data_IF_810175199081
#
_entry.id   IF_810175199081
#
_cell.length_a   1.000
_cell.length_b   1.000
_cell.length_c   1.000
_cell.angle_alpha   90.00
_cell.angle_beta   90.00
_cell.angle_gamma   90.00
#
_symmetry.space_group_name_H-M   'P 1'
#
loop_
_entity.id
_entity.type
_entity.pdbx_description
1 polymer ?
#
# COMPACT_ATOMS: atom_id res chain seq x y z
N UNK A 1 9.86 -48.04 -18.53
CA UNK A 1 8.52 -46.97 -18.81
C UNK A 1 9.33 -45.72 -18.55
N UNK A 2 9.10 -44.97 -19.59
CA UNK A 2 9.72 -43.64 -19.12
C UNK A 2 9.50 -42.57 -18.05
N UNK A 3 9.93 -42.44 -17.11
CA UNK A 3 9.79 -41.46 -16.02
C UNK A 3 10.47 -40.22 -16.85
N UNK A 4 8.75 -39.36 -17.28
CA UNK A 4 8.78 -37.86 -17.33
C UNK A 4 8.74 -37.13 -15.78
N UNK A 5 10.05 -36.28 -15.94
CA UNK A 5 10.32 -35.27 -15.07
C UNK A 5 9.17 -34.04 -16.03
N UNK A 6 8.21 -34.02 -14.53
CA UNK A 6 7.59 -32.47 -14.83
C UNK A 6 8.03 -31.13 -14.30
N UNK A 7 8.89 -30.24 -14.57
CA UNK A 7 8.99 -29.51 -13.98
C UNK A 7 7.78 -28.14 -14.23
N UNK A 8 7.04 -27.98 -13.21
CA UNK A 8 6.15 -26.45 -13.50
C UNK A 8 6.88 -25.17 -12.87
N UNK A 9 7.45 -24.51 -14.11
CA UNK A 9 7.81 -23.46 -13.66
C UNK A 9 6.35 -22.06 -13.98
N UNK A 10 6.34 -21.62 -13.14
CA UNK A 10 5.22 -20.17 -13.11
C UNK A 10 4.26 -20.53 -13.15
N UNK A 11 3.08 -20.28 -12.35
CA UNK A 11 1.58 -20.03 -12.34
C UNK A 11 1.65 -19.22 -11.08
N UNK A 12 1.35 -17.92 -11.09
CA UNK A 12 0.68 -16.69 -10.61
C UNK A 12 -0.38 -16.84 -9.60
N UNK A 13 -0.27 -16.98 -8.40
CA UNK A 13 -1.02 -16.93 -7.43
C UNK A 13 -2.16 -15.81 -7.64
N UNK A 14 -2.94 -16.29 -8.77
CA UNK A 14 -4.48 -15.29 -7.93
C UNK A 14 -5.36 -16.13 -8.20
N UNK A 15 -6.40 -16.42 -7.03
CA UNK A 15 -7.48 -17.29 -6.51
C UNK A 15 -7.38 -18.01 -5.96
N UNK A 16 -7.06 -17.87 -4.74
CA UNK A 16 -7.95 -18.59 -3.86
C UNK A 16 -8.53 -18.31 -2.59
N UNK A 17 -10.20 -17.19 -2.83
CA UNK A 17 -10.71 -17.01 -2.31
C UNK A 17 -12.26 -17.73 -2.07
N UNK A 18 -12.09 -18.79 -2.83
CA UNK A 18 -13.46 -19.71 -2.37
C UNK A 18 -13.52 -20.55 -1.97
N UNK A 19 -14.03 -21.04 -1.05
CA UNK A 19 -14.08 -22.31 -0.37
C UNK A 19 -13.20 -22.86 0.92
N UNK A 20 -13.38 -22.52 2.31
CA UNK A 20 -13.71 -23.93 3.11
C UNK A 20 -14.07 -23.10 4.46
N UNK A 21 -14.87 -23.73 4.53
CA UNK A 21 -15.50 -23.62 6.51
C UNK A 21 -14.56 -24.52 7.01
N UNK A 22 -13.79 -24.39 8.27
CA UNK A 22 -13.72 -25.51 9.64
C UNK A 22 -13.18 -26.59 9.20
N UNK A 23 -12.06 -27.03 8.80
CA UNK A 23 -10.72 -27.82 8.53
C UNK A 23 -9.49 -27.68 8.35
N UNK A 24 -8.53 -27.90 9.20
CA UNK A 24 -6.88 -27.43 8.79
C UNK A 24 -6.67 -28.94 7.87
N UNK A 25 -6.84 -28.44 6.58
CA UNK A 25 -6.55 -29.42 5.85
C UNK A 25 -5.09 -29.05 5.38
N UNK A 26 -4.25 -29.56 6.52
CA UNK A 26 -2.76 -30.26 5.99
C UNK A 26 -2.61 -30.67 4.35
N UNK A 27 -2.04 -30.15 3.01
CA UNK A 27 -1.88 -30.60 2.30
C UNK A 27 -0.46 -29.66 1.80
N UNK A 28 0.52 -30.52 1.99
CA UNK A 28 1.81 -30.12 1.85
C UNK A 28 1.78 -29.48 0.15
N UNK A 29 1.77 -28.05 0.37
CA UNK A 29 2.28 -27.16 -1.18
C UNK A 29 2.80 -25.73 -0.32
N UNK A 30 4.08 -25.48 -0.47
CA UNK A 30 4.35 -24.54 -0.01
C UNK A 30 4.45 -23.74 1.58
N UNK A 31 4.27 -24.62 2.20
CA UNK A 31 5.09 -24.33 3.61
C UNK A 31 4.43 -23.37 4.32
N UNK A 32 3.10 -22.57 3.68
CA UNK A 32 2.07 -21.96 4.07
C UNK A 32 1.18 -21.97 5.05
N UNK A 33 1.02 -21.54 6.48
CA UNK A 33 -0.18 -21.95 7.57
C UNK A 33 -1.26 -21.11 7.13
N UNK A 34 -2.30 -20.71 6.14
CA UNK A 34 -3.58 -20.03 5.93
C UNK A 34 -4.56 -20.16 7.00
N UNK A 35 -5.27 -18.75 8.10
CA UNK A 35 -6.20 -18.89 8.74
C UNK A 35 -7.09 -17.60 8.00
N UNK A 36 -8.19 -17.56 8.26
CA UNK A 36 -9.12 -17.09 8.28
C UNK A 36 -10.10 -16.96 9.69
N UNK A 37 -10.30 -15.65 10.14
CA UNK A 37 -10.90 -15.77 11.39
C UNK A 37 -11.65 -15.11 11.87
N UNK A 38 -13.03 -14.49 12.36
CA UNK A 38 -13.70 -13.77 12.48
C UNK A 38 -13.95 -13.51 13.96
N UNK A 39 -13.96 -12.50 14.17
CA UNK A 39 -14.14 -11.63 15.85
C UNK A 39 -15.53 -11.34 15.99
N UNK A 40 -16.49 -11.78 16.36
CA UNK A 40 -17.57 -10.99 17.00
C UNK A 40 -17.29 -9.90 17.99
N UNK A 41 -15.94 -10.28 18.79
CA UNK A 41 -15.22 -8.94 19.82
C UNK A 41 -14.20 -8.72 19.67
N UNK A 42 -13.57 -7.40 19.88
CA UNK A 42 -12.27 -6.82 19.73
C UNK A 42 -11.66 -7.25 20.99
N UNK A 43 -10.54 -7.55 20.82
CA UNK A 43 -9.70 -8.08 21.30
C UNK A 43 -9.57 -9.73 21.64
N UNK A 44 -9.96 -10.35 21.08
CA UNK A 44 -10.48 -12.08 21.12
C UNK A 44 -9.96 -12.92 20.18
N UNK A 45 -8.32 -12.15 19.66
CA UNK A 45 -7.62 -13.17 18.37
C UNK A 45 -6.85 -13.87 19.40
N UNK A 46 -6.45 -13.56 20.55
CA UNK A 46 -5.51 -14.53 21.11
C UNK A 46 -6.49 -15.76 21.54
N UNK A 47 -7.96 -15.60 21.88
CA UNK A 47 -8.17 -16.82 22.03
C UNK A 47 -8.52 -17.71 21.22
N UNK A 48 -8.57 -17.19 19.62
CA UNK A 48 -9.24 -17.81 18.11
C UNK A 48 -7.38 -18.61 18.02
N UNK A 49 -6.55 -18.03 18.37
CA UNK A 49 -5.47 -18.83 17.84
C UNK A 49 -4.03 -19.57 19.21
N UNK A 50 -4.01 -20.44 19.55
CA UNK A 50 -3.24 -21.42 20.58
C UNK A 50 -1.87 -20.43 20.37
N UNK A 51 -1.09 -20.36 21.24
CA UNK A 51 0.52 -19.97 21.15
C UNK A 51 1.31 -21.07 20.53
N UNK A 52 0.83 -22.81 20.18
CA UNK A 52 1.71 -23.62 19.29
C UNK A 52 1.43 -23.16 17.84
N UNK A 53 0.63 -22.63 17.89
CA UNK A 53 -0.18 -22.50 16.32
C UNK A 53 0.15 -21.15 16.03
N UNK A 54 0.42 -19.95 17.20
CA UNK A 54 0.99 -19.00 16.37
C UNK A 54 2.57 -18.51 15.72
N UNK A 55 2.87 -19.16 15.67
CA UNK A 55 4.41 -18.85 15.35
C UNK A 55 4.47 -19.61 14.01
N UNK A 56 3.27 -20.48 13.77
CA UNK A 56 3.28 -21.00 12.30
C UNK A 56 2.20 -20.37 11.29
N UNK A 57 1.72 -19.61 11.57
CA UNK A 57 0.82 -19.20 10.60
C UNK A 57 1.50 -18.00 9.74
N UNK A 58 1.74 -18.34 8.35
CA UNK A 58 2.57 -17.01 7.49
C UNK A 58 1.15 -16.33 6.83
N UNK A 59 0.06 -16.84 6.43
CA UNK A 59 -1.48 -15.72 6.30
C UNK A 59 -2.55 -15.81 6.95
N UNK A 60 -2.75 -14.74 7.38
CA UNK A 60 -3.81 -14.29 8.39
C UNK A 60 -4.68 -13.28 7.53
N UNK A 61 -6.21 -13.94 7.36
CA UNK A 61 -7.27 -12.80 7.08
C UNK A 61 -7.94 -12.27 8.64
N UNK A 62 -8.98 -11.70 9.01
CA UNK A 62 -9.53 -11.17 9.86
C UNK A 62 -10.44 -10.23 9.26
N UNK A 63 -11.88 -10.75 10.43
CA UNK A 63 -13.13 -10.57 10.01
C UNK A 63 -13.60 -9.61 11.12
N UNK A 64 -14.36 -9.01 10.88
CA UNK A 64 -14.62 -8.27 12.51
C UNK A 64 -14.00 -6.99 13.56
N UNK A 65 -14.20 -6.69 14.44
CA UNK A 65 -13.67 -5.60 14.86
C UNK A 65 -12.34 -5.81 15.46
N UNK A 66 -10.91 -5.34 15.83
CA UNK A 66 -9.68 -5.54 16.38
C UNK A 66 -9.60 -4.05 17.30
N UNK A 67 -8.73 -4.40 17.95
CA UNK A 67 -8.27 -3.42 18.69
C UNK A 67 -6.61 -3.23 19.27
N UNK A 68 -6.15 -2.88 20.25
CA UNK A 68 -5.00 -2.72 20.97
C UNK A 68 -4.50 -4.25 21.46
N UNK A 69 -5.48 -5.50 21.94
CA UNK A 69 -4.94 -6.80 22.12
C UNK A 69 -4.82 -7.61 21.17
N UNK A 70 -5.47 -7.22 20.17
CA UNK A 70 -5.27 -8.09 18.86
C UNK A 70 -4.37 -7.52 18.09
N UNK A 71 -3.94 -6.12 18.02
CA UNK A 71 -2.86 -5.61 17.41
C UNK A 71 -1.63 -5.91 17.99
N UNK A 72 -1.69 -6.08 19.23
CA UNK A 72 -0.18 -6.32 19.92
C UNK A 72 -0.16 -8.29 19.47
N UNK A 73 -0.90 -8.93 20.01
CA UNK A 73 -0.93 -9.64 18.69
C UNK A 73 -0.44 -10.50 17.59
N UNK A 74 -1.19 -9.79 16.81
CA UNK A 74 -0.76 -9.85 15.08
C UNK A 74 0.74 -9.45 15.28
N UNK A 75 1.22 -8.35 16.17
CA UNK A 75 2.42 -7.81 15.78
C UNK A 75 3.50 -9.01 16.26
N UNK A 76 3.10 -9.58 17.46
CA UNK A 76 4.07 -10.89 17.58
C UNK A 76 4.13 -11.56 16.75
N UNK A 77 2.98 -12.06 16.02
CA UNK A 77 2.91 -12.94 14.63
C UNK A 77 3.49 -13.01 13.47
N UNK A 78 4.04 -11.36 13.34
CA UNK A 78 4.50 -10.69 12.35
C UNK A 78 6.13 -10.54 12.57
N UNK A 79 6.66 -10.77 13.88
CA UNK A 79 8.12 -10.89 14.22
C UNK A 79 8.49 -9.80 14.94
N UNK A 80 7.66 -9.16 15.65
CA UNK A 80 7.86 -8.04 16.54
C UNK A 80 7.02 -8.03 17.94
N UNK A 81 7.63 -7.94 19.33
CA UNK A 81 6.74 -7.69 20.39
C UNK A 81 6.24 -6.11 20.40
N UNK A 82 5.99 -5.89 21.78
CA UNK A 82 5.60 -4.81 22.29
C UNK A 82 6.28 -3.37 22.37
N UNK A 83 7.68 -4.46 22.53
CA UNK A 83 8.88 -3.80 22.51
C UNK A 83 10.12 -3.19 21.46
N UNK A 84 9.43 -3.20 20.62
CA UNK A 84 10.45 -3.85 19.05
C UNK A 84 11.14 -4.71 19.31
N UNK A 85 11.08 -5.54 19.92
CA UNK A 85 12.47 -6.87 19.92
C UNK A 85 11.86 -7.68 18.74
N UNK A 86 12.49 -8.97 18.63
CA UNK A 86 12.07 -9.93 17.04
C UNK A 86 11.43 -10.96 18.42
N UNK A 87 10.42 -11.68 17.28
CA UNK A 87 9.95 -12.75 18.09
C UNK A 87 9.94 -13.69 16.90
N UNK A 88 9.39 -14.84 17.15
CA UNK A 88 9.65 -16.09 16.54
C UNK A 88 8.11 -16.40 15.45
N UNK A 89 7.93 -15.20 15.04
CA UNK A 89 6.91 -14.92 14.47
C UNK A 89 6.61 -15.24 12.61
N UNK A 90 6.05 -16.00 12.33
CA UNK A 90 6.10 -16.09 10.82
C UNK A 90 5.26 -15.10 9.86
N UNK A 91 4.26 -14.61 10.74
CA UNK A 91 3.00 -13.75 9.64
C UNK A 91 3.64 -12.91 8.58
N UNK A 92 3.71 -13.59 7.04
CA UNK A 92 3.92 -12.59 6.04
C UNK A 92 2.81 -11.85 5.36
N UNK A 93 1.87 -12.31 5.64
CA UNK A 93 0.50 -11.66 4.57
C UNK A 93 -0.41 -11.33 5.96
N UNK A 94 -0.89 -10.00 5.78
CA UNK A 94 -2.11 -9.85 6.93
C UNK A 94 -2.96 -9.09 5.32
N UNK A 95 -4.14 -10.06 5.83
CA UNK A 95 -5.45 -9.16 5.18
C UNK A 95 -6.72 -8.88 6.44
N UNK A 96 -6.62 -7.62 6.40
CA UNK A 96 -7.76 -6.99 7.27
C UNK A 96 -8.42 -5.94 6.59
N UNK A 97 -9.11 -6.31 5.24
CA UNK A 97 -9.97 -5.39 4.24
C UNK A 97 -11.38 -5.59 4.74
N UNK A 98 -11.39 -6.92 5.83
CA UNK A 98 -12.86 -7.03 6.29
C UNK A 98 -12.85 -6.57 8.01
N UNK A 99 -11.72 -6.51 8.50
CA UNK A 99 -11.65 -6.11 9.55
C UNK A 99 -11.93 -4.24 9.57
N UNK A 100 -12.18 -4.26 10.89
CA UNK A 100 -12.24 -2.65 11.69
C UNK A 100 -11.33 -2.67 12.97
N UNK A 101 -10.71 -1.09 12.80
CA UNK A 101 -9.65 -1.00 13.81
C UNK A 101 -10.78 -0.29 15.13
N UNK A 102 -11.09 -0.64 15.92
CA UNK A 102 -11.40 -0.17 16.75
C UNK A 102 -10.52 0.43 18.45
N UNK A 103 -11.00 1.78 18.95
CA UNK A 103 -10.36 2.12 20.47
C UNK A 103 -10.73 0.86 20.95
N UNK A 104 -9.38 0.66 22.28
CA UNK A 104 -9.65 -0.15 23.21
C UNK A 104 -8.62 -1.58 23.12
N UNK A 105 -8.38 -1.84 24.49
CA UNK A 105 -7.65 -3.43 24.53
C UNK A 105 -6.38 -2.84 24.84
N UNK A 106 -5.60 -3.52 25.17
CA UNK A 106 -3.85 -3.54 25.62
C UNK A 106 -3.34 -1.90 25.05
N UNK A 107 -2.06 -2.18 25.48
CA UNK A 107 -0.93 -1.45 24.52
C UNK A 107 -0.62 -2.19 23.58
N UNK A 108 -0.38 -1.81 22.29
CA UNK A 108 0.25 -2.70 21.11
C UNK A 108 1.90 -1.76 20.87
N UNK A 109 1.74 -1.12 21.52
CA UNK A 109 3.43 -0.99 21.27
C UNK A 109 3.69 -0.05 22.91
N UNK A 110 4.90 -0.02 23.29
CA UNK A 110 5.72 0.23 23.98
C UNK A 110 6.88 1.74 24.17
N UNK A 111 6.79 2.63 23.72
CA UNK A 111 8.39 3.85 23.12
C UNK A 111 8.48 4.32 24.07
N UNK A 112 9.78 4.73 24.51
CA UNK A 112 10.90 5.12 25.68
C UNK A 112 10.07 6.42 25.76
N UNK A 113 10.01 7.36 24.94
CA UNK A 113 9.50 8.84 25.14
C UNK A 113 7.81 9.17 24.73
N UNK A 114 6.98 8.38 24.06
CA UNK A 114 5.55 8.35 23.87
C UNK A 114 5.00 7.63 24.72
N UNK A 115 5.81 6.72 25.58
CA UNK A 115 4.89 5.69 26.38
C UNK A 115 3.83 4.45 25.61
N UNK A 116 2.68 4.12 26.67
CA UNK A 116 1.99 2.81 25.99
C UNK A 116 0.60 3.63 24.77
N UNK A 117 1.11 2.87 23.59
CA UNK A 117 0.26 3.02 22.57
C UNK A 117 -0.77 2.39 22.15
N UNK A 118 -2.21 2.58 22.24
CA UNK A 118 -3.36 1.77 22.29
C UNK A 118 -4.13 2.47 20.87
N UNK A 119 -5.09 1.21 20.31
CA UNK A 119 -5.54 1.69 19.44
C UNK A 119 -6.86 3.19 19.54
N UNK A 120 -6.81 3.27 18.06
CA UNK A 120 -7.65 4.79 17.97
C UNK A 120 -8.83 4.00 16.84
N UNK A 121 -10.23 4.13 17.12
CA UNK A 121 -11.00 4.04 15.69
C UNK A 121 -10.25 5.04 14.67
N UNK A 122 -10.66 3.98 13.25
CA UNK A 122 -9.75 3.87 11.66
C UNK A 122 -8.93 4.06 12.03
N UNK A 123 -7.90 4.36 12.60
CA UNK A 123 -6.26 4.74 12.08
C UNK A 123 -5.36 3.47 12.07
N UNK A 124 -4.64 3.30 11.30
CA UNK A 124 -3.30 2.61 11.64
C UNK A 124 -2.48 2.97 12.56
N UNK A 125 -2.24 3.23 13.94
CA UNK A 125 -1.75 4.52 14.89
C UNK A 125 -0.03 3.96 14.80
N UNK A 126 -0.02 5.21 15.78
CA UNK A 126 1.52 5.28 15.50
C UNK A 126 2.51 3.22 16.07
N UNK A 127 3.50 3.27 15.53
CA UNK A 127 4.37 2.40 15.34
C UNK A 127 3.43 1.00 15.26
N UNK A 128 2.34 1.15 14.77
CA UNK A 128 1.48 -0.13 14.85
C UNK A 128 2.04 -1.33 14.46
N UNK A 129 2.83 -1.34 13.28
CA UNK A 129 3.71 -2.39 12.51
C UNK A 129 5.25 -2.17 12.48
N UNK A 130 5.69 -1.24 13.19
CA UNK A 130 6.94 -0.81 13.63
C UNK A 130 7.87 -2.13 13.82
N UNK A 131 8.53 -2.05 12.80
CA UNK A 131 9.72 -3.75 12.86
C UNK A 131 9.17 -4.93 12.34
N UNK A 132 8.09 -5.03 12.25
CA UNK A 132 7.55 -5.96 11.84
C UNK A 132 7.91 -6.61 10.13
N UNK A 133 9.30 -6.34 9.98
CA UNK A 133 9.87 -6.57 8.86
C UNK A 133 9.75 -8.25 8.25
N UNK A 134 9.20 -9.11 8.60
CA UNK A 134 8.49 -10.44 7.92
C UNK A 134 7.02 -10.19 7.54
N UNK A 135 6.52 -8.92 7.59
CA UNK A 135 5.16 -9.00 6.39
C UNK A 135 5.85 -8.22 5.38
N UNK A 136 5.51 -8.96 4.27
CA UNK A 136 5.30 -8.62 2.60
C UNK A 136 4.23 -7.98 2.33
N UNK A 137 2.85 -8.42 2.46
CA UNK A 137 1.53 -7.96 2.15
C UNK A 137 0.62 -7.67 3.52
N UNK A 138 0.10 -6.91 3.16
CA UNK A 138 -0.86 -6.13 4.23
C UNK A 138 -1.71 -5.51 3.44
N UNK A 139 -2.68 -6.02 3.75
CA UNK A 139 -4.37 -5.16 3.32
C UNK A 139 -4.98 -4.55 4.80
N UNK A 140 -5.32 -3.15 4.15
CA UNK A 140 -5.66 -2.60 5.45
C UNK A 140 -7.46 -2.27 5.31
N UNK A 141 -7.91 -2.30 6.62
CA UNK A 141 -9.15 -1.65 6.17
C UNK A 141 -9.35 -0.46 5.48
N UNK A 142 -10.87 -0.74 4.77
CA UNK A 142 -11.06 0.75 4.22
C UNK A 142 -11.84 1.78 4.61
N UNK A 143 -11.99 1.32 6.26
CA UNK A 143 -12.04 2.23 7.14
C UNK A 143 -11.11 3.47 7.31
N UNK A 144 -9.64 3.16 7.22
CA UNK A 144 -8.97 3.53 8.13
C UNK A 144 -8.38 5.13 7.32
N UNK A 145 -8.20 6.11 7.86
CA UNK A 145 -8.53 7.56 7.45
C UNK A 145 -7.36 8.20 7.63
N UNK A 146 -5.92 7.64 8.56
CA UNK A 146 -4.78 7.99 8.89
C UNK A 146 -3.57 7.10 9.39
N UNK A 147 -2.45 6.89 8.53
CA UNK A 147 -1.08 6.48 9.04
C UNK A 147 -0.33 7.00 9.79
N UNK A 148 -0.23 6.39 10.89
CA UNK A 148 0.67 7.50 12.44
C UNK A 148 1.56 7.39 11.91
N UNK A 149 2.46 8.18 12.84
CA UNK A 149 4.04 8.38 12.61
C UNK A 149 4.35 6.96 13.18
N UNK A 150 5.62 6.86 12.08
CA UNK A 150 6.22 5.62 12.03
C UNK A 150 5.58 4.34 12.26
N UNK A 151 4.17 3.78 11.70
CA UNK A 151 3.07 3.24 11.64
C UNK A 151 4.00 1.80 10.74
N UNK A 152 4.74 2.12 9.91
CA UNK A 152 5.22 0.92 8.70
C UNK A 152 6.23 0.88 8.71
N UNK A 153 7.40 1.37 9.92
CA UNK A 153 8.62 1.69 9.88
C UNK A 153 9.52 0.51 9.85
N UNK A 154 9.92 0.19 9.06
CA UNK A 154 11.48 -0.73 9.06
C UNK A 154 10.59 -2.36 8.87
N UNK A 155 9.28 -2.04 8.22
CA UNK A 155 8.51 -2.90 7.61
C UNK A 155 9.45 -3.76 6.13
N UNK A 156 10.63 -4.22 6.82
CA UNK A 156 11.95 -3.69 5.72
C UNK A 156 11.56 -5.05 4.52
N UNK A 157 10.79 -6.34 4.19
CA UNK A 157 10.19 -7.18 3.67
C UNK A 157 8.67 -6.50 2.99
N UNK A 158 8.13 -5.56 3.42
CA UNK A 158 6.73 -5.00 2.68
C UNK A 158 6.36 -4.46 1.21
N UNK A 159 6.66 -5.70 0.59
CA UNK A 159 6.58 -5.36 -0.88
C UNK A 159 4.79 -5.37 -1.92
N UNK A 160 3.84 -5.45 -1.18
CA UNK A 160 2.48 -4.73 -1.69
C UNK A 160 1.72 -4.54 -0.46
N UNK A 161 1.53 -2.87 -0.91
CA UNK A 161 0.53 -2.72 0.55
C UNK A 161 0.07 -0.95 -0.36
N UNK A 162 -1.65 -1.17 -0.65
CA UNK A 162 -2.30 -0.59 -0.76
C UNK A 162 -3.12 0.39 0.32
N UNK A 163 -2.67 2.09 -0.14
CA UNK A 163 -3.84 3.05 1.23
C UNK A 163 -5.51 2.88 0.75
N UNK A 164 -5.93 2.59 1.39
CA UNK A 164 -7.40 3.06 1.35
C UNK A 164 -7.14 4.46 0.68
N UNK A 165 -8.39 4.70 -0.19
CA UNK A 165 -8.82 5.42 -0.70
C UNK A 165 -9.41 7.05 0.30
N UNK A 166 -9.69 6.28 1.77
CA UNK A 166 -9.62 7.24 2.83
C UNK A 166 -8.92 7.99 3.72
N UNK A 167 -7.49 7.17 3.39
CA UNK A 167 -6.46 7.99 3.93
C UNK A 167 -6.15 9.38 3.85
N UNK A 168 -6.25 10.51 4.65
CA UNK A 168 -5.82 12.03 4.36
C UNK A 168 -4.34 12.50 4.71
N UNK A 169 -3.69 11.59 5.85
CA UNK A 169 -2.25 12.17 6.68
C UNK A 169 -1.93 11.09 6.50
N UNK A 170 -0.51 10.98 6.19
CA UNK A 170 0.87 10.13 6.76
C UNK A 170 1.86 10.90 7.45
N UNK A 171 1.73 9.76 8.44
CA UNK A 171 2.64 10.30 9.45
C UNK A 171 3.94 10.67 9.10
N UNK A 172 5.03 11.05 9.98
CA UNK A 172 6.27 11.30 10.04
C UNK A 172 7.18 9.98 10.51
N UNK A 173 7.74 9.44 9.39
CA UNK A 173 8.21 8.51 9.53
C UNK A 173 7.80 7.00 8.96
N UNK A 174 6.06 7.31 8.94
CA UNK A 174 5.29 6.26 8.20
C UNK A 174 5.63 5.36 8.03
N UNK A 175 6.62 4.99 6.68
CA UNK A 175 7.48 3.85 5.96
C UNK A 175 8.53 4.00 5.75
N UNK A 176 9.41 4.61 6.93
CA UNK A 176 11.01 5.15 6.97
C UNK A 176 11.64 3.40 6.88
N UNK A 177 12.47 3.36 5.95
CA UNK A 177 13.27 1.99 5.75
C UNK A 177 12.37 0.57 4.95
N UNK A 178 11.09 1.36 5.07
CA UNK A 178 10.40 -0.36 3.85
C UNK A 178 11.52 -0.18 2.88
N UNK A 179 12.42 -1.10 2.61
CA UNK A 179 13.08 -1.44 1.76
C UNK A 179 12.74 -2.07 0.29
N UNK A 180 11.27 -3.19 0.85
CA UNK A 180 10.51 -3.77 -0.43
C UNK A 180 9.77 -3.31 -0.85
N UNK A 181 9.56 -1.87 -0.49
CA UNK A 181 7.89 -1.59 -1.12
C UNK A 181 8.74 -1.27 -2.64
N UNK A 182 8.25 -1.40 -3.78
CA UNK A 182 8.50 -0.75 -5.22
C UNK A 182 7.61 -0.32 -5.81
N UNK A 183 6.44 -0.06 -6.04
CA UNK A 183 5.44 0.69 -6.63
C UNK A 183 4.44 1.22 -5.58
N UNK A 184 4.58 2.77 -5.20
CA UNK A 184 3.76 3.08 -4.11
C UNK A 184 2.83 4.35 -4.69
N UNK A 185 1.32 3.69 -4.46
CA UNK A 185 0.38 5.40 -5.23
C UNK A 185 0.08 5.93 -3.40
N UNK A 186 0.34 7.33 -3.80
CA UNK A 186 -0.27 8.06 -2.35
C UNK A 186 -1.69 8.38 -2.87
N UNK A 187 -2.95 7.97 -1.95
CA UNK A 187 -4.54 7.71 -2.18
C UNK A 187 -4.71 9.45 -2.44
N UNK A 188 -5.39 9.62 -3.85
CA UNK A 188 -6.02 11.05 -3.68
C UNK A 188 -7.20 11.84 -2.83
N UNK A 189 -6.92 11.28 -1.53
CA UNK A 189 -7.24 12.23 -0.55
C UNK A 189 -6.24 12.93 0.38
N UNK A 190 -5.40 12.20 0.36
CA UNK A 190 -3.79 12.50 0.94
C UNK A 190 -3.88 13.91 0.81
N UNK A 191 -3.86 14.28 1.88
CA UNK A 191 -3.60 16.39 2.03
C UNK A 191 -1.79 16.21 2.08
N UNK A 192 -1.64 15.00 3.24
CA UNK A 192 -0.20 15.92 4.19
C UNK A 192 0.62 14.47 4.02
N UNK A 193 1.85 14.66 4.15
CA UNK A 193 2.82 13.49 4.01
C UNK A 193 3.76 14.39 4.97
N UNK A 194 4.16 13.40 6.46
CA UNK A 194 5.24 13.82 7.33
C UNK A 194 6.22 13.78 6.94
N UNK A 195 7.39 13.93 7.46
CA UNK A 195 8.66 14.23 7.32
C UNK A 195 9.37 12.85 7.95
N UNK A 196 10.18 12.59 6.95
CA UNK A 196 11.08 11.02 6.99
C UNK A 196 10.08 10.35 6.49
N UNK A 197 8.44 10.56 5.85
CA UNK A 197 7.76 9.20 5.78
C UNK A 197 8.26 8.41 5.15
N UNK A 198 8.70 8.09 3.96
CA UNK A 198 9.16 7.17 3.25
C UNK A 198 11.15 7.34 3.31
N UNK A 199 11.62 7.57 3.85
CA UNK A 199 13.22 7.96 4.15
C UNK A 199 13.74 6.44 3.67
N UNK A 200 15.00 6.20 3.11
CA UNK A 200 15.76 4.92 2.66
C UNK A 200 14.47 3.71 2.31
N UNK A 201 13.48 4.25 1.31
CA UNK A 201 12.68 3.12 0.52
C UNK A 201 13.29 2.69 -0.68
N UNK A 202 14.74 2.27 -0.83
CA UNK A 202 15.56 2.01 -1.53
C UNK A 202 14.81 1.02 -2.50
N UNK A 203 13.97 0.26 -2.45
CA UNK A 203 12.92 -0.34 -3.49
C UNK A 203 12.40 0.46 -4.05
N UNK A 204 12.12 1.55 -3.90
CA UNK A 204 10.71 2.16 -4.16
C UNK A 204 11.39 2.65 -5.56
N UNK A 205 10.50 2.75 -6.88
CA UNK A 205 10.60 2.80 -8.35
C UNK A 205 10.23 3.44 -8.86
N UNK A 206 9.07 3.74 -8.33
CA UNK A 206 7.92 5.16 -9.16
C UNK A 206 7.48 5.31 -7.43
N UNK A 207 6.72 6.54 -7.77
CA UNK A 207 5.99 7.42 -6.97
C UNK A 207 5.07 8.22 -7.59
N UNK A 208 3.84 8.03 -7.01
CA UNK A 208 2.46 8.88 -7.93
C UNK A 208 2.42 10.05 -6.24
N UNK A 209 2.13 11.42 -6.80
CA UNK A 209 2.01 12.49 -5.99
C UNK A 209 0.88 12.98 -6.35
N UNK A 210 -0.59 12.64 -5.32
CA UNK A 210 -1.68 13.51 -6.08
C UNK A 210 -2.01 14.74 -5.83
N UNK A 211 -2.85 15.40 -6.98
CA UNK A 211 -3.51 16.70 -7.03
C UNK A 211 -3.54 17.15 -5.28
N UNK A 212 -4.10 16.67 -4.28
CA UNK A 212 -4.45 16.61 -3.42
C UNK A 212 -3.49 17.06 -2.45
N UNK A 213 -2.23 16.67 -1.97
CA UNK A 213 -1.60 17.21 -1.40
C UNK A 213 -0.89 18.53 -1.25
N UNK A 214 -0.90 19.27 -0.67
CA UNK A 214 -0.80 20.48 0.15
C UNK A 214 0.39 20.55 0.79
N UNK A 215 1.67 19.52 1.70
CA UNK A 215 2.10 19.66 2.52
C UNK A 215 2.85 18.52 2.66
N UNK A 216 4.32 18.49 2.49
CA UNK A 216 5.37 17.26 2.43
C UNK A 216 6.49 18.17 3.59
N UNK A 217 6.77 17.23 4.61
CA UNK A 217 7.84 17.22 5.62
C UNK A 217 9.23 17.13 4.84
N UNK A 218 10.02 17.67 5.81
CA UNK A 218 11.53 17.50 5.49
C UNK A 218 12.16 15.92 5.06
N UNK A 219 12.94 15.54 4.28
CA UNK A 219 13.47 14.49 3.95
C UNK A 219 12.46 13.16 3.52
N UNK A 220 10.98 13.37 3.27
CA UNK A 220 10.10 12.27 3.04
C UNK A 220 10.33 11.28 2.30
N UNK A 221 10.83 11.74 1.30
CA UNK A 221 11.93 10.80 0.45
C UNK A 221 12.77 10.31 0.40
N UNK A 222 14.22 11.11 1.45
CA UNK A 222 15.33 11.32 1.06
C UNK A 222 16.11 9.48 0.74
N UNK A 223 16.77 9.51 0.64
CA UNK A 223 17.46 7.86 0.24
C UNK A 223 16.60 6.80 -0.92
N UNK A 224 15.56 7.33 -1.71
CA UNK A 224 14.98 6.55 -2.46
C UNK A 224 15.62 6.63 -3.19
N UNK A 225 16.93 5.87 -3.64
CA UNK A 225 17.38 5.82 -4.94
C UNK A 225 17.28 5.06 -6.00
N UNK A 226 16.07 3.90 -5.54
CA UNK A 226 15.64 3.33 -6.41
C UNK A 226 14.71 4.22 -7.43
N UNK A 227 14.25 5.30 -7.06
CA UNK A 227 13.37 5.98 -8.17
C UNK A 227 13.85 5.96 -9.18
N UNK A 228 13.26 6.25 -9.95
CA UNK A 228 13.53 6.53 -11.48
C UNK A 228 12.56 7.21 -12.42
N UNK A 229 10.92 7.38 -11.47
CA UNK A 229 9.91 8.16 -11.95
C UNK A 229 9.03 8.45 -11.12
N UNK A 230 8.42 9.94 -10.79
CA UNK A 230 7.96 10.44 -10.41
C UNK A 230 6.99 11.35 -11.07
N UNK A 231 5.71 10.93 -10.63
CA UNK A 231 4.46 11.48 -11.09
C UNK A 231 4.26 12.67 -9.79
N UNK A 232 4.07 13.77 -10.88
CA UNK A 232 3.29 14.46 -9.78
C UNK A 232 2.19 15.28 -10.48
N UNK A 233 0.89 15.59 -10.13
CA UNK A 233 -0.55 15.84 -10.18
C UNK A 233 -0.56 17.54 -9.59
N UNK A 234 0.38 17.79 -8.72
CA UNK A 234 -0.21 19.19 -7.86
C UNK A 234 -0.01 20.51 -9.53
N UNK A 235 -0.82 21.11 -9.13
CA UNK A 235 -0.48 22.11 -10.58
C UNK A 235 0.41 23.53 -9.45
N UNK A 236 -0.03 23.63 -8.44
CA UNK A 236 0.53 24.49 -7.64
C UNK A 236 1.73 23.38 -6.65
N UNK A 237 3.02 24.05 -6.28
CA UNK A 237 4.39 23.69 -5.70
C UNK A 237 3.29 23.75 -3.96
N UNK A 238 3.78 22.31 -3.23
CA UNK A 238 3.24 22.30 -1.88
C UNK A 238 3.97 22.65 -1.11
N UNK A 239 4.04 22.93 0.32
CA UNK A 239 4.71 23.71 1.50
C UNK A 239 5.53 22.28 1.41
N UNK A 240 6.56 22.68 1.23
CA UNK A 240 8.00 21.48 1.59
C UNK A 240 9.04 21.73 2.67
N UNK A 241 9.21 20.55 3.13
CA UNK A 241 10.53 20.49 4.00
C UNK A 241 12.16 20.83 3.43
N UNK A 242 12.71 20.41 4.44
CA UNK A 242 14.59 20.46 3.57
C UNK A 242 14.54 19.08 2.98
N UNK A 243 15.38 18.93 2.54
CA UNK A 243 16.22 18.12 1.51
C UNK A 243 15.38 16.54 1.48
N UNK A 244 14.10 16.99 0.54
CA UNK A 244 12.53 16.23 0.44
C UNK A 244 13.40 14.90 -0.62
N UNK A 245 14.30 14.84 -1.67
CA UNK A 245 14.70 13.77 -2.34
C UNK A 245 16.25 13.64 -2.55
N UNK A 246 16.94 14.15 -0.97
CA UNK A 246 17.86 14.06 -0.81
C UNK A 246 18.88 12.62 -1.01
N UNK A 247 19.77 12.48 -1.63
CA UNK A 247 19.91 11.01 -2.13
C UNK A 247 19.17 10.00 -2.97
N UNK A 248 18.17 10.51 -3.85
CA UNK A 248 17.46 10.03 -4.97
C UNK A 248 18.64 10.05 -6.16
N UNK A 249 18.74 9.28 -6.96
CA UNK A 249 19.19 9.54 -8.48
C UNK A 249 18.63 10.53 -9.09
N UNK A 250 19.52 11.82 -8.84
CA UNK A 250 19.06 13.02 -9.69
C UNK A 250 19.13 13.19 -10.97
N UNK A 251 20.15 12.23 -11.71
CA UNK A 251 20.42 12.05 -12.91
C UNK A 251 19.66 11.55 -13.92
N UNK A 252 19.22 10.41 -13.12
CA UNK A 252 18.20 9.07 -13.93
C UNK A 252 16.80 9.18 -13.86
N UNK A 253 16.26 9.42 -12.35
CA UNK A 253 15.09 10.10 -12.05
C UNK A 253 14.33 11.05 -13.00
N UNK A 254 13.09 10.90 -13.61
CA UNK A 254 12.45 11.88 -14.27
C UNK A 254 11.41 12.07 -13.32
N UNK A 255 11.04 13.53 -13.75
CA UNK A 255 10.14 14.25 -12.52
C UNK A 255 8.91 14.69 -13.62
N UNK A 256 7.74 14.03 -13.54
CA UNK A 256 6.67 14.40 -14.56
C UNK A 256 5.81 15.14 -13.98
N UNK A 257 5.63 16.45 -14.57
CA UNK A 257 5.01 17.62 -14.51
C UNK A 257 3.65 18.09 -14.43
N UNK A 258 2.84 18.52 -14.19
CA UNK A 258 1.41 19.04 -15.01
C UNK A 258 1.84 20.06 -15.98
N UNK A 259 1.59 20.08 -17.50
CA UNK A 259 1.75 21.30 -18.47
C UNK A 259 1.27 22.75 -17.90
N UNK A 260 2.62 23.28 -18.15
CA UNK A 260 2.53 24.51 -17.78
C UNK A 260 3.00 24.81 -16.55
N UNK A 261 3.63 24.10 -15.77
CA UNK A 261 4.37 23.94 -14.32
C UNK A 261 5.90 23.52 -14.40
N UNK A 262 6.33 23.38 -15.56
CA UNK A 262 7.42 22.73 -15.45
C UNK A 262 8.69 23.56 -15.10
N UNK A 263 8.68 25.43 -14.99
CA UNK A 263 9.47 26.19 -15.23
C UNK A 263 9.37 26.34 -13.34
N UNK A 264 8.02 26.35 -12.73
CA UNK A 264 7.77 26.52 -11.27
C UNK A 264 8.46 25.44 -10.72
N UNK A 265 8.54 23.86 -11.47
CA UNK A 265 9.41 22.80 -10.53
C UNK A 265 10.34 22.92 -10.23
N UNK A 266 11.10 23.42 -11.94
CA UNK A 266 12.27 23.28 -11.88
C UNK A 266 13.58 24.50 -11.15
N UNK A 267 12.45 25.64 -10.85
CA UNK A 267 13.19 26.29 -9.89
C UNK A 267 13.15 26.04 -8.63
N UNK A 268 12.07 25.46 -7.86
CA UNK A 268 11.92 24.71 -6.80
C UNK A 268 13.28 24.25 -6.22
N UNK A 269 13.47 24.33 -4.93
CA UNK A 269 14.59 23.66 -4.26
C UNK A 269 14.34 22.03 -4.21
N UNK A 270 13.34 21.82 -3.69
CA UNK A 270 13.50 20.60 -3.67
C UNK A 270 12.71 19.53 -4.72
N UNK A 271 12.22 19.90 -5.99
CA UNK A 271 12.08 19.28 -7.38
C UNK A 271 13.02 19.78 -8.31
N UNK A 272 13.85 21.22 -8.09
CA UNK A 272 14.66 21.30 -9.01
C UNK A 272 15.98 20.75 -8.60
N UNK A 273 15.80 19.52 -7.61
CA UNK A 273 17.05 18.82 -7.21
C UNK A 273 16.82 18.10 -8.86
N UNK A 274 16.26 17.26 -9.41
CA UNK A 274 16.41 16.66 -10.69
C UNK A 274 16.65 17.12 -11.68
N UNK A 275 17.57 16.53 -12.77
CA UNK A 275 18.01 17.12 -14.02
C UNK A 275 17.01 17.09 -15.12
N UNK A 276 15.91 16.14 -15.46
CA UNK A 276 14.95 15.53 -16.35
C UNK A 276 13.75 16.18 -15.62
N UNK A 277 12.95 16.94 -15.81
CA UNK A 277 11.54 17.25 -15.66
C UNK A 277 10.83 17.96 -16.58
N UNK A 278 10.22 16.83 -16.85
CA UNK A 278 8.84 16.36 -18.00
C UNK A 278 7.35 17.26 -17.95
N UNK A 279 7.33 17.79 -18.73
CA UNK A 279 5.86 18.24 -18.73
C UNK A 279 4.89 17.21 -19.72
N UNK A 280 3.78 16.78 -18.73
CA UNK A 280 2.91 15.98 -19.25
C UNK A 280 1.35 16.52 -19.10
N UNK A 281 0.60 16.01 -19.80
CA UNK A 281 -0.86 16.37 -19.86
C UNK A 281 -1.61 15.70 -18.56
N UNK A 282 -1.64 16.45 -17.55
CA UNK A 282 -1.96 15.85 -15.98
C UNK A 282 -3.47 15.46 -16.19
N UNK A 283 -3.91 15.60 -17.16
CA UNK A 283 -5.82 15.36 -17.50
C UNK A 283 -5.81 13.95 -17.65
N UNK A 284 -5.07 13.46 -17.40
CA UNK A 284 -5.47 11.64 -18.22
C UNK A 284 -6.52 11.39 -17.24
N UNK A 285 -7.62 11.26 -17.82
CA UNK A 285 -8.67 10.55 -17.70
C UNK A 285 -9.59 11.26 -16.55
N UNK A 286 -9.31 11.78 -15.21
CA UNK A 286 -10.04 12.81 -14.15
C UNK A 286 -11.00 13.27 -14.90
N UNK A 287 -11.27 13.96 -16.37
CA UNK A 287 -12.44 14.47 -16.70
C UNK A 287 -12.76 13.53 -17.65
N UNK A 288 -14.08 12.50 -16.89
CA UNK A 288 -14.99 12.14 -17.36
C UNK A 288 -15.92 12.86 -17.69
N UNK A 289 -15.43 14.03 -19.21
CA UNK A 289 -16.58 14.36 -19.76
C UNK A 289 -18.19 13.28 -20.02
N UNK A 290 -18.69 13.47 -19.22
CA UNK A 290 -20.33 12.67 -19.72
C UNK A 290 -20.74 13.49 -21.19
N UNK A 291 -20.12 13.48 -22.58
CA UNK A 291 -20.84 13.74 -23.01
C UNK A 291 -22.39 13.00 -23.78
N UNK A 292 -22.94 14.14 -23.42
CA UNK A 292 -24.44 13.00 -22.76
C UNK A 292 -25.39 12.53 -24.25
N UNK A 293 -24.33 12.33 -25.29
CA UNK A 293 -24.88 12.03 -26.43
C UNK A 293 -24.09 11.08 -27.32
N UNK A 294 -22.78 10.30 -26.76
CA UNK A 294 -22.28 9.55 -27.14
C UNK A 294 -22.43 8.12 -27.58
N UNK A 295 -22.61 7.86 -28.61
CA UNK A 295 -22.25 6.23 -29.65
C UNK A 295 -21.15 5.42 -28.99
N UNK A 296 -20.96 4.12 -28.75
CA UNK A 296 -20.01 3.46 -28.77
C UNK A 296 -19.91 2.79 -30.02
N UNK A 297 -18.60 3.25 -30.45
CA UNK A 297 -18.51 2.90 -32.07
C UNK A 297 -17.56 1.50 -31.85
N UNK A 298 -16.87 1.49 -31.15
CA UNK A 298 -15.71 0.39 -30.81
C UNK A 298 -15.51 0.09 -29.45
N UNK A 299 -15.21 -1.25 -29.61
CA UNK A 299 -14.90 -2.08 -28.05
C UNK A 299 -13.48 -2.63 -28.22
N UNK A 300 -13.00 -3.01 -27.44
CA UNK A 300 -11.42 -3.93 -27.44
C UNK A 300 -11.52 -4.49 -25.77
N UNK A 301 -11.09 -5.78 -25.83
CA UNK A 301 -10.20 -6.25 -24.60
C UNK A 301 -9.03 -5.36 -23.94
N UNK A 302 -8.59 -5.50 -23.10
CA UNK A 302 -7.38 -4.95 -22.53
C UNK A 302 -6.30 -5.26 -23.48
N UNK A 303 -6.36 -6.57 -23.99
CA UNK A 303 -5.00 -6.33 -24.98
C UNK A 303 -5.21 -6.42 -26.35
N UNK A 304 -6.14 -5.08 -26.60
CA UNK A 304 -6.44 -4.57 -28.27
C UNK A 304 -7.38 -5.57 -29.10
N UNK A 305 -7.58 -6.86 -28.30
CA UNK A 305 -8.61 -7.25 -29.33
C UNK A 305 -10.03 -6.87 -29.14
N UNK A 306 -10.49 -6.90 -30.79
CA UNK A 306 -11.68 -6.67 -30.90
C UNK A 306 -13.18 -7.27 -30.66
N UNK A 307 -14.23 -6.73 -29.83
CA UNK A 307 -14.84 -7.19 -29.19
C UNK A 307 -16.53 -6.91 -29.63
N UNK A 308 -17.13 -8.03 -29.90
CA UNK A 308 -18.65 -7.83 -30.19
C UNK A 308 -19.67 -7.31 -29.29
N UNK A 309 -19.15 -7.46 -28.03
CA UNK A 309 -20.04 -7.43 -27.07
C UNK A 309 -19.14 -7.02 -25.80
N UNK A 310 -19.82 -6.32 -24.42
CA UNK A 310 -18.65 -6.17 -23.07
C UNK A 310 -18.93 -7.34 -22.55
N UNK A 311 -17.55 -7.67 -22.30
CA UNK A 311 -16.87 -9.02 -22.18
C UNK A 311 -16.43 -8.65 -20.49
N UNK A 312 -16.35 -9.63 -19.27
CA UNK A 312 -15.95 -9.40 -18.15
C UNK A 312 -14.66 -8.74 -18.01
N UNK A 313 -14.86 -7.88 -17.21
CA UNK A 313 -13.16 -7.05 -16.85
C UNK A 313 -13.02 -6.06 -17.37
N UNK A 314 -11.96 -5.34 -17.70
CA UNK A 314 -11.50 -4.23 -18.74
C UNK A 314 -11.29 -4.17 -20.07
N UNK A 315 -12.29 -3.45 -20.47
CA UNK A 315 -12.72 -2.84 -21.65
C UNK A 315 -12.42 -1.98 -22.12
N UNK A 316 -11.60 -1.11 -23.29
CA UNK A 316 -11.13 -0.11 -23.97
C UNK A 316 -12.36 0.07 -25.10
N UNK A 317 -13.35 1.16 -24.57
CA UNK A 317 -14.54 1.75 -25.57
C UNK A 317 -14.09 2.79 -26.29
N UNK A 318 -14.29 3.21 -27.25
CA UNK A 318 -14.29 4.23 -28.58
C UNK A 318 -15.57 5.22 -28.33
N UNK A 319 -15.82 5.73 -28.37
CA UNK A 319 -16.98 6.66 -28.19
C UNK A 319 -16.90 7.51 -29.80
N UNK A 320 -17.97 7.99 -30.48
CA UNK A 320 -18.64 8.71 -31.54
C UNK A 320 -17.94 9.82 -31.74
N UNK A 321 -18.03 10.53 -30.16
CA UNK A 321 -16.80 11.88 -30.33
C UNK A 321 -15.13 11.83 -30.45
N UNK A 322 -14.37 10.49 -30.66
CA UNK A 322 -13.33 10.23 -30.64
C UNK A 322 -12.65 9.67 -29.03
N UNK A 323 -13.57 10.42 -27.88
CA UNK A 323 -13.13 9.44 -26.88
C UNK A 323 -12.69 7.63 -26.53
N UNK A 324 -11.62 7.75 -25.97
CA UNK A 324 -11.78 6.52 -25.26
C UNK A 324 -11.99 6.12 -23.74
N UNK A 325 -12.54 5.15 -23.44
CA UNK A 325 -13.00 4.94 -22.30
C UNK A 325 -12.68 3.65 -21.82
N UNK A 326 -11.93 3.65 -20.21
CA UNK A 326 -11.62 2.21 -19.85
C UNK A 326 -13.42 2.08 -19.06
N UNK A 327 -13.83 0.82 -19.61
CA UNK A 327 -14.63 0.68 -19.12
C UNK A 327 -14.78 -1.04 -18.14
N UNK A 328 -15.11 -0.63 -16.99
CA UNK A 328 -14.95 -2.51 -16.24
C UNK A 328 -16.41 -2.83 -16.06
N UNK A 329 -16.76 -4.16 -16.45
CA UNK A 329 -17.67 -4.88 -16.56
C UNK A 329 -17.95 -5.84 -15.73
N UNK A 330 -19.03 -5.82 -14.44
CA UNK A 330 -18.87 -6.71 -13.55
C UNK A 330 -19.19 -8.50 -14.21
#
# INVERSE_FOLDING_TARGET
MNMRTFTFKGLFLTVLFVLLGSTAILAADDGLITRQIKLDEAGTLPDKISANEKNLITNLKIVGKINGTDLKFIREMAGCDVNGKETDGKLSILDLSDAKIVEGGDAYYSDRDDGFICTSNDKLGKYAFSGCSGLTNLTLPSSVTKIGCYALSSCIGLTSLTLPSSVTEIGEGAFLNCRGLTNFTIPSGVTKIGGAAFICCYGLISLTLPSSVTAIGSGAFKYCSGLTSIYVYMEKLPETGSNLFLGCDEKNCTVYVPKGTGNAYFRSAEFGYFYNIVEFDATGIDKVATSANVKEVSRYSANGQRLSAPAKGLNIVKYSDGSVKKVVVQ
#
